data_IF_199444208667
#
_entry.id   IF_199444208667
#
_cell.length_a   1.000
_cell.length_b   1.000
_cell.length_c   1.000
_cell.angle_alpha   90.00
_cell.angle_beta   90.00
_cell.angle_gamma   90.00
#
_symmetry.space_group_name_H-M   'P 1'
#
loop_
_entity.id
_entity.type
_entity.pdbx_description
1 polymer ?
#
# COMPACT_ATOMS: atom_id res chain seq x y z
N UNK A 1 -4.18 19.05 -2.60
CA UNK A 1 -2.50 18.16 -2.10
C UNK A 1 -3.10 16.52 -1.96
N UNK A 2 -4.19 15.73 -2.65
CA UNK A 2 -4.51 14.57 -2.76
C UNK A 2 -3.44 14.19 -3.44
N UNK A 3 -3.64 14.55 -4.84
CA UNK A 3 -2.07 14.28 -5.99
C UNK A 3 -0.76 13.74 -5.25
N UNK A 4 -0.14 14.25 -4.61
CA UNK A 4 1.24 14.22 -3.83
C UNK A 4 0.91 12.84 -3.46
N UNK A 5 -0.04 12.84 -2.06
CA UNK A 5 -0.11 11.80 -1.17
C UNK A 5 -0.67 10.67 -2.33
N UNK A 6 -1.22 10.87 -2.81
CA UNK A 6 -0.97 9.94 -4.00
C UNK A 6 -0.30 8.72 -5.00
N UNK A 7 0.93 9.96 -5.47
CA UNK A 7 1.75 9.99 -5.58
C UNK A 7 3.25 9.11 -5.00
N UNK A 8 2.98 9.32 -3.65
CA UNK A 8 3.62 8.97 -3.12
C UNK A 8 3.52 7.40 -2.39
N UNK A 9 1.72 7.56 -1.93
CA UNK A 9 1.65 5.97 -2.06
C UNK A 9 1.78 5.37 -3.30
N UNK A 10 1.38 5.38 -4.29
CA UNK A 10 1.45 4.58 -5.75
C UNK A 10 2.63 4.53 -6.10
N UNK A 11 3.63 5.18 -5.90
CA UNK A 11 4.94 5.61 -6.21
C UNK A 11 5.88 4.18 -5.58
N UNK A 12 5.63 4.42 -3.96
CA UNK A 12 6.78 3.66 -3.14
C UNK A 12 5.98 1.95 -3.92
N UNK A 13 4.84 1.46 -3.79
CA UNK A 13 4.66 0.36 -4.45
C UNK A 13 4.70 -0.55 -5.52
N UNK A 14 5.03 0.78 -6.64
CA UNK A 14 5.75 0.38 -7.79
C UNK A 14 7.24 0.46 -8.14
N UNK A 15 7.44 1.66 -7.18
CA UNK A 15 9.28 1.00 -6.96
C UNK A 15 9.84 -0.39 -6.68
N UNK A 16 8.96 -0.50 -5.45
CA UNK A 16 9.13 -2.03 -4.85
C UNK A 16 8.86 -3.36 -5.42
N UNK A 17 8.30 -3.00 -6.77
CA UNK A 17 7.27 -4.46 -7.32
C UNK A 17 8.14 -4.39 -9.12
N UNK A 18 8.83 -3.14 -9.56
CA UNK A 18 9.35 -2.82 -10.59
C UNK A 18 10.69 -3.16 -10.93
N UNK A 19 11.13 -3.32 -9.99
CA UNK A 19 12.47 -3.02 -9.98
C UNK A 19 13.81 -3.37 -11.19
N UNK A 20 14.04 -3.02 -12.09
CA UNK A 20 15.35 -3.20 -12.73
C UNK A 20 15.86 -4.57 -13.29
N UNK A 21 15.19 -5.48 -13.10
CA UNK A 21 16.06 -7.09 -13.74
C UNK A 21 14.96 -7.68 -14.16
N UNK A 22 15.42 -8.49 -14.91
CA UNK A 22 14.70 -9.78 -15.82
C UNK A 22 14.72 -10.92 -15.07
N UNK A 23 15.28 -10.80 -14.17
CA UNK A 23 15.29 -11.84 -13.27
C UNK A 23 14.46 -11.65 -12.02
N UNK A 24 13.44 -12.64 -11.68
CA UNK A 24 12.56 -11.89 -10.84
C UNK A 24 12.82 -12.18 -9.66
N UNK A 25 14.00 -13.41 -9.18
CA UNK A 25 14.87 -13.66 -8.12
C UNK A 25 15.98 -12.65 -7.74
N UNK A 26 16.13 -11.58 -8.72
CA UNK A 26 16.94 -9.96 -8.23
C UNK A 26 16.13 -9.36 -8.26
N UNK A 27 15.08 -8.97 -8.41
CA UNK A 27 14.15 -8.11 -8.48
C UNK A 27 13.84 -7.17 -6.94
N UNK A 28 14.11 -6.10 -6.82
CA UNK A 28 14.17 -5.05 -5.65
C UNK A 28 13.14 -6.10 -4.18
N UNK A 29 12.05 -6.29 -4.74
CA UNK A 29 11.14 -7.19 -4.04
C UNK A 29 11.77 -8.03 -2.79
N UNK A 30 12.75 -8.96 -3.70
CA UNK A 30 12.87 -9.99 -2.50
C UNK A 30 13.59 -9.34 -1.55
N UNK A 31 14.33 -8.54 -1.78
CA UNK A 31 15.11 -7.74 -0.52
C UNK A 31 14.07 -7.62 0.70
N UNK A 32 12.82 -7.69 0.80
CA UNK A 32 11.54 -7.52 1.77
C UNK A 32 11.69 -8.91 2.23
N UNK A 33 12.12 -9.98 1.75
CA UNK A 33 12.24 -11.09 2.62
C UNK A 33 13.26 -10.81 4.09
N UNK A 34 14.17 -9.88 3.11
CA UNK A 34 15.00 -10.18 4.48
C UNK A 34 14.72 -9.12 5.89
N UNK A 35 14.95 -9.58 6.76
CA UNK A 35 14.08 -9.32 8.20
C UNK A 35 14.54 -7.33 8.27
N UNK A 36 16.05 -7.26 8.28
CA UNK A 36 16.86 -5.85 8.02
C UNK A 36 15.85 -4.71 7.49
N UNK A 37 15.86 -4.99 5.94
CA UNK A 37 15.52 -4.59 4.94
C UNK A 37 14.08 -4.14 5.11
N UNK A 38 13.10 -5.11 4.99
CA UNK A 38 11.58 -5.26 6.00
C UNK A 38 11.35 -4.50 7.11
N UNK A 39 11.97 -4.28 7.84
CA UNK A 39 12.10 -3.68 9.22
C UNK A 39 12.10 -1.80 8.92
N UNK A 40 13.18 -1.77 7.82
CA UNK A 40 13.97 -0.55 7.68
C UNK A 40 12.62 0.44 6.93
N UNK A 41 11.94 -0.64 6.05
CA UNK A 41 10.55 -0.13 5.52
C UNK A 41 9.39 -0.14 5.83
N UNK A 42 9.12 -0.71 7.17
CA UNK A 42 8.17 -0.85 7.81
C UNK A 42 8.29 0.50 8.57
N UNK A 43 9.26 0.57 9.25
CA UNK A 43 9.84 2.48 10.04
C UNK A 43 9.43 3.45 8.91
N UNK A 44 9.43 3.16 7.76
CA UNK A 44 9.67 3.78 6.84
C UNK A 44 8.09 4.56 6.70
N UNK A 45 7.55 3.53 6.75
CA UNK A 45 5.95 3.78 6.36
C UNK A 45 5.35 3.84 7.51
N UNK A 46 5.72 3.64 9.06
CA UNK A 46 4.88 4.19 9.77
C UNK A 46 5.12 5.38 9.85
N UNK A 47 6.47 6.20 9.52
CA UNK A 47 6.74 7.50 9.50
C UNK A 47 5.56 7.96 8.78
N UNK A 48 5.28 7.64 7.12
CA UNK A 48 4.36 8.51 6.67
C UNK A 48 2.77 8.49 6.81
N UNK A 49 2.49 7.34 7.70
CA UNK A 49 1.52 7.10 7.89
C UNK A 49 0.60 8.03 9.10
N UNK A 50 1.67 8.35 10.10
CA UNK A 50 1.77 9.11 11.45
C UNK A 50 2.17 10.45 10.56
N UNK A 51 2.44 11.28 9.36
CA UNK A 51 2.75 12.09 8.71
C UNK A 51 1.07 12.40 7.75
N UNK A 52 0.55 11.36 7.29
CA UNK A 52 -0.68 10.88 7.06
C UNK A 52 -1.71 11.18 8.19
N UNK A 53 -1.83 10.71 8.92
CA UNK A 53 -2.94 10.92 10.07
C UNK A 53 -2.65 12.91 10.87
N UNK A 54 -1.43 13.30 10.35
CA UNK A 54 -0.91 14.69 10.93
C UNK A 54 -2.16 15.66 9.97
N UNK A 55 -1.62 14.95 8.48
CA UNK A 55 -2.37 15.78 7.31
C UNK A 55 -3.51 15.77 7.48
N UNK A 56 -3.91 14.56 7.56
CA UNK A 56 -5.64 14.35 7.32
C UNK A 56 -6.06 15.46 8.46
N UNK A 57 -5.95 15.29 9.67
CA UNK A 57 -6.75 16.14 10.89
C UNK A 57 -6.42 17.75 10.77
N UNK A 58 -5.25 18.23 10.16
CA UNK A 58 -4.71 19.49 9.97
C UNK A 58 -5.17 20.04 8.69
N UNK A 59 -5.01 19.28 7.74
CA UNK A 59 -4.81 19.94 6.42
C UNK A 59 -5.84 19.32 5.73
N UNK A 60 -5.51 18.14 5.34
CA UNK A 60 -6.73 17.95 3.98
C UNK A 60 -7.53 16.29 4.10
N UNK A 61 -8.61 15.85 4.22
CA UNK A 61 -8.68 14.60 5.14
C UNK A 61 -8.71 13.71 3.90
N UNK A 62 -8.11 14.02 1.99
CA UNK A 62 -8.50 13.04 1.38
C UNK A 62 -6.41 12.11 0.76
N UNK A 63 -6.00 13.00 2.05
CA UNK A 63 -4.71 12.90 1.90
C UNK A 63 -4.51 10.57 2.62
N UNK A 64 -5.05 10.05 2.26
CA UNK A 64 -4.80 8.71 2.64
C UNK A 64 -3.73 7.85 2.04
N UNK A 65 -2.99 8.85 1.13
CA UNK A 65 -2.15 8.06 0.03
C UNK A 65 -1.29 7.36 0.91
N UNK A 66 -0.76 8.38 1.85
CA UNK A 66 0.70 8.13 3.10
C UNK A 66 0.55 7.12 3.89
N UNK A 67 -1.32 6.43 4.04
CA UNK A 67 -0.86 5.06 4.47
C UNK A 67 -0.78 3.70 3.38
N UNK A 68 -0.67 4.17 2.14
CA UNK A 68 -0.33 3.28 1.25
C UNK A 68 1.12 2.35 1.32
N UNK A 69 2.11 3.10 1.77
CA UNK A 69 3.55 2.29 1.71
C UNK A 69 2.86 1.10 3.15
N UNK A 70 2.80 1.48 4.55
CA UNK A 70 2.52 0.73 5.01
C UNK A 70 1.45 -0.29 5.03
N UNK A 71 0.56 -0.27 4.78
CA UNK A 71 -0.40 -1.03 4.09
C UNK A 71 0.06 -2.02 3.29
N UNK A 72 0.86 -1.77 2.45
CA UNK A 72 1.43 -1.98 1.34
C UNK A 72 2.12 -3.42 1.94
N UNK A 73 3.36 -3.03 3.03
CA UNK A 73 4.17 -3.80 3.70
C UNK A 73 3.14 -5.16 4.66
N UNK A 74 2.06 -4.50 5.14
CA UNK A 74 1.26 -5.88 5.79
C UNK A 74 0.77 -6.83 4.88
N UNK A 75 0.20 -6.08 3.61
CA UNK A 75 -0.96 -6.88 2.62
C UNK A 75 0.07 -8.08 1.96
N UNK A 76 1.50 -7.41 1.81
CA UNK A 76 2.60 -8.23 1.18
C UNK A 76 3.24 -9.30 1.68
N UNK A 77 2.98 -9.15 3.07
CA UNK A 77 4.04 -10.05 3.67
C UNK A 77 2.89 -10.99 4.35
N UNK A 78 1.20 -10.52 4.83
CA UNK A 78 0.87 -11.23 4.55
C UNK A 78 0.00 -12.56 3.69
N UNK A 79 0.34 -11.67 2.22
CA UNK A 79 0.06 -12.92 1.08
C UNK A 79 1.53 -13.55 0.76
N UNK A 80 2.38 -13.37 1.18
CA UNK A 80 3.96 -14.38 1.22
C UNK A 80 3.89 -15.00 2.34
N UNK A 81 3.07 -15.05 3.14
CA UNK A 81 3.08 -15.91 3.84
C UNK A 81 1.99 -16.73 3.93
N UNK A 82 1.05 -16.38 3.35
CA UNK A 82 0.23 -17.57 2.42
C UNK A 82 0.56 -18.63 1.59
N UNK A 83 1.58 -18.03 0.81
CA UNK A 83 2.19 -18.65 -0.63
C UNK A 83 2.81 -19.63 0.35
N UNK A 84 3.95 -18.87 0.98
CA UNK A 84 4.55 -19.75 1.77
C UNK A 84 4.06 -21.49 2.35
N UNK A 85 3.41 -20.89 2.85
CA UNK A 85 2.56 -21.72 3.61
C UNK A 85 1.76 -23.20 2.33
N UNK A 86 1.39 -22.55 1.50
CA UNK A 86 0.48 -23.01 -0.01
C UNK A 86 1.34 -23.96 -0.95
N UNK A 87 3.04 -23.10 -0.74
CA UNK A 87 4.16 -23.82 -2.35
C UNK A 87 5.31 -24.23 -1.35
N UNK A 88 5.52 -23.43 -0.14
CA UNK A 88 6.16 -23.90 0.25
C UNK A 88 7.78 -22.49 0.44
N UNK A 89 7.11 -22.18 -0.70
CA UNK A 89 8.55 -21.08 -1.08
C UNK A 89 7.46 -19.70 -1.56
N UNK A 90 8.57 -18.33 -1.31
CA UNK A 90 8.24 -17.03 -1.30
C UNK A 90 7.02 -16.40 -2.92
N UNK A 91 6.59 -15.64 -2.56
CA UNK A 91 5.64 -14.74 -3.71
C UNK A 91 7.19 -14.33 -5.15
N UNK A 92 6.27 -14.86 -6.51
CA UNK A 92 7.52 -14.64 -7.32
C UNK A 92 6.65 -13.59 -8.61
N UNK A 93 7.45 -12.59 -8.44
CA UNK A 93 6.66 -11.24 -8.46
C UNK A 93 7.36 -11.58 -10.69
N UNK A 94 6.30 -11.69 -11.35
CA UNK A 94 6.80 -11.99 -12.92
C UNK A 94 6.33 -10.70 -13.30
N UNK A 95 7.04 -9.90 -14.30
CA UNK A 95 6.57 -9.01 -15.57
C UNK A 95 6.84 -9.23 -17.10
N UNK A 96 6.23 -8.68 -17.66
CA UNK A 96 6.29 -9.35 -19.24
C UNK A 96 8.04 -8.40 -19.67
N UNK A 97 8.56 -9.71 -19.97
CA UNK A 97 10.05 -9.65 -20.38
C UNK A 97 10.76 -10.66 -19.81
N UNK A 98 10.21 -11.00 -18.47
CA UNK A 98 11.21 -11.60 -17.47
C UNK A 98 11.25 -13.11 -17.94
N UNK A 99 12.38 -13.62 -17.33
CA UNK A 99 13.24 -14.83 -17.33
C UNK A 99 11.93 -15.72 -16.64
N UNK A 100 10.89 -16.22 -16.83
CA UNK A 100 9.99 -17.15 -15.61
C UNK A 100 10.59 -18.28 -15.49
N UNK A 101 10.49 -17.95 -13.99
CA UNK A 101 11.18 -19.42 -13.20
C UNK A 101 10.34 -20.80 -13.27
N UNK A 102 10.73 -21.93 -13.21
CA UNK A 102 10.09 -23.24 -14.23
C UNK A 102 9.14 -23.30 -12.84
N UNK A 103 9.54 -22.79 -10.90
CA UNK A 103 8.19 -23.22 -9.90
C UNK A 103 7.37 -22.46 -10.08
N UNK A 104 6.97 -21.00 -10.83
CA UNK A 104 6.25 -19.94 -11.15
C UNK A 104 5.14 -20.52 -11.53
N UNK A 105 3.99 -19.86 -10.67
CA UNK A 105 2.52 -20.05 -10.83
C UNK A 105 1.89 -19.42 -10.86
N UNK A 106 0.90 -18.81 -12.05
CA UNK A 106 0.76 -17.46 -12.92
C UNK A 106 -0.45 -17.48 -11.85
N UNK A 107 -1.43 -17.99 -11.53
CA UNK A 107 -2.58 -17.85 -11.14
C UNK A 107 -2.43 -17.79 -9.36
N UNK A 108 -1.40 -18.24 -8.51
CA UNK A 108 -1.29 -17.54 -7.03
C UNK A 108 -0.24 -16.63 -7.13
N UNK A 109 1.15 -16.74 -7.84
CA UNK A 109 2.44 -15.51 -7.95
C UNK A 109 1.24 -14.47 -8.34
N UNK A 110 0.79 -14.45 -9.50
CA UNK A 110 0.39 -13.29 -10.17
C UNK A 110 -1.02 -12.86 -9.47
N UNK A 111 -2.05 -13.60 -8.88
CA UNK A 111 -3.12 -12.85 -8.04
C UNK A 111 -2.84 -12.47 -6.53
N UNK A 112 -1.81 -13.30 -5.85
CA UNK A 112 -0.84 -12.51 -4.77
C UNK A 112 -0.21 -11.45 -5.13
N UNK A 113 0.54 -11.24 -5.93
CA UNK A 113 1.16 -9.51 -6.71
C UNK A 113 0.04 -9.01 -7.03
N UNK A 114 -0.85 -9.18 -7.56
CA UNK A 114 -2.05 -8.33 -7.70
C UNK A 114 -2.93 -7.88 -6.32
N UNK A 115 -3.06 -8.75 -5.31
CA UNK A 115 -3.89 -8.34 -4.45
C UNK A 115 -2.95 -7.53 -3.61
N UNK A 116 -1.34 -7.94 -3.43
CA UNK A 116 -0.40 -6.90 -2.68
C UNK A 116 -0.45 -5.63 -2.77
N UNK A 117 -0.77 -5.73 -4.64
CA UNK A 117 -0.99 -4.09 -4.96
C UNK A 117 -2.04 -2.80 -5.05
N UNK A 118 -3.19 -4.34 -5.55
CA UNK A 118 -4.89 -3.45 -5.29
C UNK A 118 -5.28 -3.59 -3.80
N UNK A 119 -5.21 -4.40 -2.64
CA UNK A 119 -5.27 -4.42 -1.44
C UNK A 119 -5.05 -3.11 -0.68
N UNK A 120 -3.70 -2.22 -0.70
CA UNK A 120 -3.37 -1.25 -0.26
C UNK A 120 -4.49 0.03 -0.65
N UNK A 121 -4.32 0.14 -2.33
CA UNK A 121 -5.11 1.39 -2.77
C UNK A 121 -6.43 0.88 -2.39
N UNK A 122 -7.58 0.17 -2.17
CA UNK A 122 -8.83 -0.46 -1.86
C UNK A 122 -9.13 0.11 -0.25
N UNK A 123 -7.82 -0.51 0.20
CA UNK A 123 -7.98 0.01 2.35
C UNK A 123 -7.76 1.21 2.36
N UNK A 124 -6.82 1.97 1.66
CA UNK A 124 -6.96 3.57 1.80
C UNK A 124 -8.30 4.40 1.69
N UNK A 125 -8.38 3.77 0.34
CA UNK A 125 -10.29 4.37 -0.18
C UNK A 125 -11.43 3.99 0.63
N UNK A 126 -10.99 3.00 1.06
CA UNK A 126 -12.29 2.42 2.89
C UNK A 126 -11.93 3.62 3.92
N UNK A 127 -10.90 3.60 4.17
CA UNK A 127 -10.18 4.73 5.59
C UNK A 127 -11.46 6.33 5.23
N UNK A 128 -10.65 6.47 4.03
CA UNK A 128 -11.14 7.85 3.25
C UNK A 128 -12.84 8.06 3.29
N UNK A 129 -13.58 6.97 2.65
CA UNK A 129 -14.79 6.76 3.18
C UNK A 129 -15.35 6.92 4.14
N UNK A 130 -14.96 5.68 5.18
CA UNK A 130 -15.43 6.14 6.81
C UNK A 130 -14.79 7.34 7.53
N UNK A 131 -13.92 8.22 7.13
CA UNK A 131 -13.48 9.78 7.33
C UNK A 131 -14.45 10.53 7.42
N UNK A 132 -14.94 10.51 5.48
CA UNK A 132 -16.26 11.43 5.38
C UNK A 132 -17.40 11.18 5.77
N UNK A 133 -17.95 9.88 6.01
CA UNK A 133 -19.08 9.46 6.69
C UNK A 133 -18.80 9.40 8.73
N UNK A 134 -17.55 9.96 8.93
CA UNK A 134 -17.51 9.88 10.72
C UNK A 134 -17.00 10.96 10.62
N UNK A 135 -17.01 12.65 10.98
CA UNK A 135 -16.18 13.30 10.37
C UNK A 135 -15.70 13.70 12.12
N UNK A 136 -16.75 13.20 13.13
CA UNK A 136 -16.24 13.15 14.60
C UNK A 136 -15.12 12.39 14.85
N UNK A 137 -14.34 11.38 14.04
CA UNK A 137 -13.25 10.92 14.30
C UNK A 137 -11.63 11.70 14.09
N UNK A 138 -12.19 12.76 13.48
CA UNK A 138 -11.14 13.61 13.01
C UNK A 138 -10.65 14.48 14.07
N UNK A 139 -11.32 14.89 14.67
CA UNK A 139 -11.40 15.90 16.26
C UNK A 139 -10.86 16.89 15.65
N UNK A 140 -10.82 18.14 14.70
CA UNK A 140 -10.51 19.17 14.63
C UNK A 140 -10.99 20.12 13.83
N UNK A 141 -10.71 21.02 12.74
CA UNK A 141 -11.18 22.17 12.41
C UNK A 141 -11.35 21.83 10.76
N UNK A 142 -11.38 20.42 10.45
CA UNK A 142 -11.89 19.93 9.59
C UNK A 142 -13.07 18.84 9.83
N UNK A 143 -13.66 18.73 10.86
CA UNK A 143 -14.97 18.21 11.54
C UNK A 143 -16.22 19.10 10.73
N UNK A 144 -16.00 20.42 10.67
CA UNK A 144 -16.71 21.33 10.68
C UNK A 144 -17.13 21.58 9.07
N UNK A 145 -15.86 21.67 8.47
CA UNK A 145 -15.88 21.81 7.04
C UNK A 145 -16.60 20.35 5.83
N UNK A 146 -16.17 19.14 6.73
CA UNK A 146 -16.94 18.01 6.04
C UNK A 146 -18.95 17.78 6.55
N UNK A 147 -18.65 18.50 7.40
CA UNK A 147 -20.27 18.73 7.89
C UNK A 147 -21.03 20.20 6.88
N UNK A 148 -20.66 20.83 6.63
CA UNK A 148 -20.53 21.69 5.78
C UNK A 148 -20.92 21.28 4.70
N UNK A 149 -19.73 20.55 3.77
CA UNK A 149 -20.52 19.75 2.34
C UNK A 149 -21.07 19.03 2.42
N UNK A 150 -21.85 18.27 3.28
CA UNK A 150 -22.63 17.53 3.11
C UNK A 150 -24.10 17.72 3.42
N UNK A 151 -24.12 18.85 3.97
CA UNK A 151 -25.41 20.14 3.87
C UNK A 151 -26.03 20.47 2.73
N UNK A 152 -24.85 21.12 1.63
CA UNK A 152 -24.71 22.03 0.76
C UNK A 152 -24.87 20.63 -0.22
N UNK A 153 -24.59 19.29 0.08
CA UNK A 153 -25.16 18.84 -1.27
C UNK A 153 -26.32 17.70 -1.01
N UNK A 154 -27.00 18.22 -0.24
CA UNK A 154 -28.74 17.50 0.02
C UNK A 154 -29.92 18.30 -0.30
#
# INVERSE_FOLDING_TARGET
MFIISFFIGLGYILFMLMAFSLDPKKKYYNRLFERKTYIFHLALGCMLSILGFYRIKYINFQEVGYFMPLLFLLFFRLFDWVVLKMQGRHILVVTKGDRVPSDYKWWTDGLFTLLSMITPILVSSLILMKLKQNPGILGGPYKDAVKIDLITNQ
#
